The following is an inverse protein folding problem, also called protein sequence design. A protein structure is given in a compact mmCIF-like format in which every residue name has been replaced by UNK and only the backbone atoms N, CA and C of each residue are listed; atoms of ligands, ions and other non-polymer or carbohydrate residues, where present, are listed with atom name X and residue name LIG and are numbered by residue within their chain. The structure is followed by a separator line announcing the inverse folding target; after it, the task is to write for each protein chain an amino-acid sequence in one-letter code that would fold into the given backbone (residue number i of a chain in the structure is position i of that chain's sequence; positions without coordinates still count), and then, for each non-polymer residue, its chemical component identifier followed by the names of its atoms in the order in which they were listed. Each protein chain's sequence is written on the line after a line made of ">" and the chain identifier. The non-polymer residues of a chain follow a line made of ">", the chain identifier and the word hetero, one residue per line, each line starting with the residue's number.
data_IF_709363668503
#
_entry.id   IF_709363668503
#
_cell.length_a   1.000
_cell.length_b   1.000
_cell.length_c   1.000
_cell.angle_alpha   90.00
_cell.angle_beta   90.00
_cell.angle_gamma   90.00
#
_symmetry.space_group_name_H-M   'P 1'
#
loop_
_entity.id
_entity.type
_entity.pdbx_description
1 polymer ?
#
# COMPACT_ATOMS: atom_id res chain seq x y z
N UNK A 1 44.35 25.11 -25.90
CA UNK A 1 43.29 24.05 -26.06
C UNK A 1 42.57 24.24 -25.16
N UNK A 2 40.88 24.37 -25.48
CA UNK A 2 39.88 24.51 -24.55
C UNK A 2 38.60 24.68 -25.27
N UNK A 3 38.24 23.46 -26.29
CA UNK A 3 37.00 23.61 -26.91
C UNK A 3 36.29 22.36 -26.57
N UNK A 4 36.67 21.44 -25.39
CA UNK A 4 36.15 20.68 -25.20
C UNK A 4 34.79 20.95 -23.57
N UNK A 5 34.95 22.27 -22.83
CA UNK A 5 34.95 22.54 -21.96
C UNK A 5 33.47 23.24 -22.13
N UNK A 6 32.93 23.17 -23.25
CA UNK A 6 31.51 24.24 -23.80
C UNK A 6 30.47 22.83 -23.61
N UNK A 7 30.86 21.98 -23.69
CA UNK A 7 29.52 20.53 -23.79
C UNK A 7 29.10 20.45 -22.87
N UNK A 8 29.53 20.26 -21.87
CA UNK A 8 29.18 19.73 -20.46
C UNK A 8 28.42 20.60 -19.38
N UNK A 9 27.94 21.83 -20.34
CA UNK A 9 27.33 22.72 -20.17
C UNK A 9 25.34 22.66 -20.43
N UNK A 10 25.19 21.00 -19.96
CA UNK A 10 23.97 21.55 -19.68
C UNK A 10 23.34 21.42 -18.43
N UNK A 11 22.44 22.93 -17.94
CA UNK A 11 21.59 22.96 -17.14
C UNK A 11 20.51 22.22 -17.32
N UNK A 12 20.88 21.07 -16.95
CA UNK A 12 19.47 20.43 -17.01
C UNK A 12 18.56 20.93 -15.38
N UNK A 13 17.69 21.89 -15.86
CA UNK A 13 16.55 21.43 -15.22
C UNK A 13 16.25 20.45 -14.27
N UNK A 14 16.97 19.98 -13.31
CA UNK A 14 16.46 19.04 -12.68
C UNK A 14 15.12 19.04 -12.02
N UNK A 15 14.32 18.43 -12.47
CA UNK A 15 12.97 18.40 -12.33
C UNK A 15 12.88 18.35 -10.77
N UNK A 16 11.90 18.80 -10.03
CA UNK A 16 12.71 18.67 -8.55
C UNK A 16 11.52 17.46 -8.58
N UNK A 17 12.41 16.81 -7.69
CA UNK A 17 12.12 15.90 -6.90
C UNK A 17 11.09 16.06 -5.30
N UNK A 18 9.93 16.08 -5.95
CA UNK A 18 9.12 16.40 -5.05
C UNK A 18 9.57 15.60 -3.82
N UNK A 19 10.22 15.51 -2.27
CA UNK A 19 10.25 14.87 -1.68
C UNK A 19 8.97 14.33 -0.89
N UNK A 20 9.24 13.07 -0.54
CA UNK A 20 8.22 12.62 0.06
C UNK A 20 8.02 12.58 1.42
N UNK A 21 7.12 13.02 2.43
CA UNK A 21 7.11 13.13 4.02
C UNK A 21 7.45 11.78 4.36
N UNK A 22 8.73 11.33 4.67
CA UNK A 22 8.61 9.96 5.30
C UNK A 22 8.00 9.83 6.33
N UNK A 23 7.98 10.75 7.41
CA UNK A 23 7.08 10.81 8.39
C UNK A 23 5.80 10.58 8.12
N UNK A 24 5.22 11.40 7.38
CA UNK A 24 3.66 11.13 7.33
C UNK A 24 3.74 9.90 6.55
N UNK A 25 4.55 9.30 5.75
CA UNK A 25 3.90 7.92 4.63
C UNK A 25 4.33 6.68 5.84
N UNK A 26 5.22 6.56 6.59
CA UNK A 26 5.07 6.02 7.65
C UNK A 26 4.32 5.31 8.73
N UNK A 27 3.47 6.90 8.89
CA UNK A 27 1.97 6.73 9.69
C UNK A 27 1.65 5.81 8.91
N UNK A 28 1.08 6.08 7.63
CA UNK A 28 0.23 5.84 6.55
C UNK A 28 0.68 4.37 6.70
N UNK A 29 1.46 4.05 6.24
CA UNK A 29 1.99 2.74 6.25
C UNK A 29 1.47 1.71 7.43
N UNK A 30 1.80 2.23 8.71
CA UNK A 30 1.43 1.64 9.93
C UNK A 30 -0.28 1.56 9.84
N UNK A 31 -1.08 2.82 9.44
CA UNK A 31 -2.77 2.45 9.15
C UNK A 31 -3.05 1.35 8.37
N UNK A 32 -2.37 1.51 7.31
CA UNK A 32 -2.76 0.46 6.10
C UNK A 32 -2.39 -0.55 6.98
N UNK A 33 -1.84 -0.73 7.42
CA UNK A 33 -0.80 -2.34 8.12
C UNK A 33 -2.22 -2.80 9.29
N UNK A 34 -2.62 -1.90 10.08
CA UNK A 34 -4.01 -2.30 11.32
C UNK A 34 -4.99 -2.36 10.63
N UNK A 35 -5.43 -1.58 9.60
CA UNK A 35 -6.59 -2.14 8.60
C UNK A 35 -6.17 -3.58 7.84
N UNK A 36 -5.82 -3.52 7.71
CA UNK A 36 -5.42 -5.32 6.73
C UNK A 36 -5.35 -6.26 7.94
N UNK A 37 -4.70 -5.93 9.15
CA UNK A 37 -4.90 -6.87 10.62
C UNK A 37 -6.34 -7.25 10.55
N UNK A 38 -7.21 -5.97 10.69
CA UNK A 38 -8.43 -6.04 11.26
C UNK A 38 -9.27 -6.65 9.99
N UNK A 39 -9.01 -6.36 8.84
CA UNK A 39 -10.05 -7.04 7.96
C UNK A 39 -9.26 -8.56 7.76
N UNK A 40 -8.57 -9.07 8.19
CA UNK A 40 -8.01 -10.51 7.86
C UNK A 40 -8.32 -11.09 9.16
N UNK A 41 -8.74 -10.12 10.30
CA UNK A 41 -9.05 -11.11 11.51
C UNK A 41 -10.21 -11.36 11.80
N UNK A 42 -10.91 -10.12 10.91
CA UNK A 42 -12.78 -10.68 10.40
C UNK A 42 -13.04 -11.53 10.00
N UNK A 43 -11.98 -11.62 8.74
CA UNK A 43 -12.14 -12.92 7.95
C UNK A 43 -12.29 -14.29 8.07
N UNK A 44 -11.71 -14.19 9.56
CA UNK A 44 -10.73 -15.35 9.89
C UNK A 44 -12.49 -15.67 10.95
N UNK A 45 -13.18 -15.12 11.48
CA UNK A 45 -14.54 -15.52 12.34
C UNK A 45 -15.44 -16.61 11.92
N UNK A 46 -15.98 -17.22 12.49
CA UNK A 46 -16.97 -18.23 12.01
C UNK A 46 -17.99 -18.58 10.72
N UNK A 47 -18.36 -17.34 11.03
CA UNK A 47 -19.28 -16.63 10.17
C UNK A 47 -18.91 -16.64 8.38
N UNK A 48 -17.51 -16.67 7.98
CA UNK A 48 -16.55 -16.77 6.68
C UNK A 48 -16.88 -18.04 6.59
N UNK A 49 -16.38 -18.81 5.03
CA UNK A 49 -16.47 -20.25 4.68
C UNK A 49 -14.66 -20.23 5.11
N UNK A 50 -14.50 -20.34 6.42
CA UNK A 50 -12.62 -20.79 6.93
C UNK A 50 -12.42 -21.78 5.95
N UNK A 51 -12.95 -22.66 5.78
CA UNK A 51 -12.74 -24.25 4.73
C UNK A 51 -12.18 -23.88 3.81
N UNK A 52 -12.88 -22.69 2.79
CA UNK A 52 -12.86 -22.46 1.58
C UNK A 52 -11.18 -22.24 1.39
N UNK A 53 -10.62 -23.18 0.43
CA UNK A 53 -8.97 -22.53 -0.17
C UNK A 53 -9.29 -21.15 -0.64
N UNK A 54 -9.76 -20.54 -1.96
CA UNK A 54 -10.20 -18.98 -2.27
C UNK A 54 -9.88 -18.44 -1.45
N UNK A 55 -11.12 -18.24 -0.21
CA UNK A 55 -11.16 -17.41 1.10
C UNK A 55 -9.98 -17.75 1.25
N UNK A 56 -9.28 -18.21 2.00
CA UNK A 56 -7.92 -18.95 2.45
C UNK A 56 -6.63 -17.74 1.87
N UNK A 57 -6.70 -18.16 0.23
CA UNK A 57 -6.02 -17.25 -0.07
C UNK A 57 -5.75 -15.99 -0.24
N UNK A 58 -7.39 -15.12 0.05
CA UNK A 58 -7.18 -13.92 0.15
C UNK A 58 -6.66 -13.38 1.36
N UNK A 59 -6.92 -14.21 2.26
CA UNK A 59 -6.87 -13.72 3.62
C UNK A 59 -5.25 -13.83 3.65
N UNK A 60 -4.52 -14.96 2.62
CA UNK A 60 -3.00 -14.92 2.94
C UNK A 60 -2.25 -13.96 1.98
N UNK A 61 -3.06 -13.36 1.04
CA UNK A 61 -2.65 -12.16 -0.03
C UNK A 61 -2.19 -11.13 1.03
N UNK A 62 -3.73 -10.76 1.42
CA UNK A 62 -4.25 -9.21 2.64
C UNK A 62 -2.78 -9.49 3.69
N UNK A 63 -2.85 -11.06 4.37
CA UNK A 63 -1.54 -10.80 5.53
C UNK A 63 -0.57 -11.06 4.74
N UNK A 64 -0.12 -11.14 3.71
CA UNK A 64 1.43 -10.43 2.79
C UNK A 64 1.43 -9.11 2.72
N UNK A 65 0.35 -8.82 1.80
CA UNK A 65 0.53 -7.31 2.06
C UNK A 65 0.99 -6.63 3.13
N UNK A 66 0.14 -6.83 4.18
CA UNK A 66 0.31 -6.51 5.50
C UNK A 66 2.16 -6.45 5.80
N UNK A 67 2.22 -7.71 5.87
CA UNK A 67 3.96 -7.69 6.08
C UNK A 67 4.77 -6.68 5.30
N UNK A 68 4.59 -6.74 3.85
CA UNK A 68 4.99 -5.81 3.19
C UNK A 68 4.88 -4.27 3.47
N UNK A 69 3.82 -3.76 4.22
CA UNK A 69 3.96 -2.80 4.86
C UNK A 69 4.32 -2.32 5.98
N UNK A 70 4.80 -3.21 6.70
CA UNK A 70 5.71 -3.57 8.25
C UNK A 70 6.99 -3.44 7.34
N UNK A 71 7.42 -4.10 6.58
CA UNK A 71 8.72 -4.04 5.80
C UNK A 71 9.33 -2.21 5.16
N UNK A 72 8.27 -2.18 4.60
CA UNK A 72 8.15 -0.58 3.86
C UNK A 72 8.61 -0.05 5.17
N UNK A 73 7.85 0.23 6.29
CA UNK A 73 7.73 1.35 6.98
C UNK A 73 9.30 1.00 7.78
N UNK A 74 9.64 -0.16 8.56
CA UNK A 74 10.96 -0.08 9.00
C UNK A 74 11.95 0.36 8.25
N UNK A 75 12.01 0.61 7.04
CA UNK A 75 13.21 0.97 6.10
C UNK A 75 13.48 2.25 6.82
N UNK A 76 14.90 2.97 6.25
CA UNK A 76 15.15 4.24 6.95
C UNK A 76 14.73 5.10 6.09
N UNK A 77 14.88 4.70 4.80
CA UNK A 77 14.04 5.58 3.68
C UNK A 77 13.63 4.87 2.61
N UNK A 78 12.96 5.25 2.24
CA UNK A 78 12.18 5.23 0.93
C UNK A 78 11.79 6.20 -0.17
N UNK A 79 11.29 5.52 -1.12
CA UNK A 79 10.85 6.69 -2.41
C UNK A 79 9.65 6.33 -3.06
N UNK A 80 9.29 7.60 -3.37
CA UNK A 80 7.43 7.75 -3.87
C UNK A 80 7.07 6.60 -4.93
N UNK A 81 7.99 5.93 -5.77
CA UNK A 81 8.24 4.27 -6.41
C UNK A 81 8.02 3.35 -5.59
N UNK A 82 8.67 3.58 -4.66
CA UNK A 82 8.66 2.29 -3.71
C UNK A 82 7.48 2.04 -3.46
N UNK A 83 6.96 3.18 -2.97
CA UNK A 83 5.21 2.99 -2.44
C UNK A 83 3.95 3.03 -3.41
N UNK A 84 4.39 3.24 -4.92
CA UNK A 84 3.79 2.85 -5.81
C UNK A 84 3.39 1.18 -6.20
N UNK A 85 4.62 1.09 -6.44
CA UNK A 85 5.04 -0.53 -6.60
C UNK A 85 4.41 -1.40 -5.31
N UNK A 86 4.61 -0.90 -4.31
CA UNK A 86 3.48 -1.73 -3.04
C UNK A 86 1.94 -1.55 -3.04
N UNK A 87 1.89 -0.15 -3.07
CA UNK A 87 0.09 -0.04 -3.29
C UNK A 87 -0.32 -1.14 -4.62
N UNK A 88 0.34 -1.40 -5.66
CA UNK A 88 -0.25 -2.44 -6.45
C UNK A 88 -0.17 -3.74 -6.25
N UNK A 89 0.61 -4.37 -4.92
CA UNK A 89 0.44 -5.52 -4.43
C UNK A 89 -1.00 -5.37 -3.34
N UNK A 90 -1.23 -4.38 -2.96
CA UNK A 90 -2.37 -4.28 -1.77
C UNK A 90 -3.69 -4.17 -2.79
N UNK A 91 -4.35 -5.46 -2.59
CA UNK A 91 -5.65 -6.16 -3.01
C UNK A 91 -6.95 -5.98 -2.19
N UNK A 92 -7.76 -4.99 -2.11
CA UNK A 92 -9.11 -4.69 -1.17
C UNK A 92 -9.74 -5.65 -1.87
N UNK A 93 -10.34 -6.44 -1.12
CA UNK A 93 -11.54 -7.74 -1.60
C UNK A 93 -12.50 -6.75 -2.56
N UNK A 94 -12.79 -5.46 -2.46
CA UNK A 94 -13.87 -4.85 -3.48
C UNK A 94 -13.23 -3.43 -3.51
N UNK A 95 -13.65 -2.29 -4.12
CA UNK A 95 -13.84 -1.36 -4.34
C UNK A 95 -15.09 -0.55 -4.89
N UNK A 96 -15.72 0.41 -4.33
CA UNK A 96 -17.31 1.22 -4.23
C UNK A 96 -18.15 -0.17 -3.70
N UNK A 97 -19.03 -0.50 -4.26
CA UNK A 97 -19.88 -1.18 -3.82
C UNK A 97 -19.67 -2.33 -3.24
N UNK A 98 -20.13 -2.89 -2.00
CA UNK A 98 -19.64 -3.99 -1.62
C UNK A 98 -20.76 -5.54 -2.54
N UNK A 99 -20.25 -6.60 -2.81
CA UNK A 99 -21.07 -7.49 -3.55
C UNK A 99 -21.67 -8.00 -2.09
N UNK A 100 -22.59 -8.73 -2.25
CA UNK A 100 -23.14 -9.24 -0.93
C UNK A 100 -22.26 -10.48 -0.23
N UNK A 101 -21.66 -11.07 -0.75
CA UNK A 101 -20.67 -12.10 0.12
C UNK A 101 -19.71 -10.90 0.89
N UNK A 102 -19.75 -9.71 0.70
CA UNK A 102 -18.72 -9.03 1.37
C UNK A 102 -19.87 -8.04 2.19
N UNK A 103 -20.41 -7.58 2.11
CA UNK A 103 -21.75 -6.86 3.32
C UNK A 103 -21.29 -6.73 4.66
N UNK A 104 -20.68 -8.06 4.99
CA UNK A 104 -20.06 -8.25 6.46
C UNK A 104 -18.73 -7.84 6.49
N UNK A 105 -18.08 -7.48 5.82
CA UNK A 105 -16.86 -6.71 6.21
C UNK A 105 -16.45 -5.52 5.01
N UNK A 106 -17.64 -4.90 5.30
CA UNK A 106 -17.75 -3.49 4.42
C UNK A 106 -16.69 -2.13 5.12
N UNK A 107 -16.88 -2.19 7.04
CA UNK A 107 -16.45 -1.07 7.24
C UNK A 107 -14.80 -1.77 7.68
N UNK A 108 -14.91 -3.09 7.61
CA UNK A 108 -12.58 -2.88 7.55
C UNK A 108 -12.21 -3.05 5.65
N UNK A 109 -12.23 -3.38 4.79
CA UNK A 109 -12.47 -3.13 3.43
C UNK A 109 -12.59 -1.40 3.11
N UNK A 110 -13.50 -1.22 3.87
CA UNK A 110 -13.41 0.28 3.18
C UNK A 110 -12.50 1.07 4.03
N UNK A 111 -11.81 0.74 5.15
CA UNK A 111 -10.92 1.61 5.99
C UNK A 111 -9.13 1.36 5.43
N UNK A 112 -9.25 -0.54 4.47
CA UNK A 112 -7.88 -0.51 3.66
C UNK A 112 -8.36 0.24 2.63
N UNK A 113 -9.14 0.33 1.83
CA UNK A 113 -9.06 1.45 0.41
C UNK A 113 -8.50 2.85 1.35
N UNK A 114 -9.68 3.52 2.68
CA UNK A 114 -9.39 4.93 2.39
C UNK A 114 -7.57 5.20 2.96
N UNK A 115 -7.30 4.21 3.73
CA UNK A 115 -5.69 3.90 3.84
C UNK A 115 -4.41 3.59 2.63
N UNK A 116 -5.28 2.99 1.98
CA UNK A 116 -4.44 2.60 1.12
C UNK A 116 -4.20 4.06 0.07
N UNK A 117 -5.09 4.72 -0.53
CA UNK A 117 -5.54 5.96 -0.84
C UNK A 117 -4.81 6.88 -0.35
N UNK A 118 -5.12 7.36 0.95
CA UNK A 118 -4.18 8.35 1.40
C UNK A 118 -2.90 8.59 1.60
N UNK A 119 -2.21 6.75 1.16
CA UNK A 119 -1.01 6.47 1.39
C UNK A 119 -0.03 6.86 -0.13
N UNK A 120 -1.11 6.58 -0.91
CA UNK A 120 -0.47 6.87 -2.45
C UNK A 120 -1.20 8.19 -2.83
N UNK A 121 -2.02 9.26 -2.37
CA UNK A 121 -2.28 10.39 -2.46
C UNK A 121 -0.52 11.22 -2.10
#
# INVERSE_FOLDING_TARGET
>A
MGLFSRIFGSDRDETPVIAIDLAEKKRGLDELSSALRALTDRMRDDEFPVDNPGWQGRIDDLARARKEADQLAAQTEFTRQDLYDFGTTVRPLYRGNPPAEYAALSTENERVVRALDALLD
#
